data_IF_926434747633
#
_entry.id   IF_926434747633
#
_cell.length_a   1.000
_cell.length_b   1.000
_cell.length_c   1.000
_cell.angle_alpha   90.00
_cell.angle_beta   90.00
_cell.angle_gamma   90.00
#
_symmetry.space_group_name_H-M   'P 1'
#
loop_
_entity.id
_entity.type
_entity.pdbx_description
1 polymer ?
#
# COMPACT_ATOMS: atom_id res chain seq x y z
N UNK A 1 2.24 -7.15 -55.18
CA UNK A 1 2.71 -6.33 -54.21
C UNK A 1 2.14 -6.63 -52.78
N UNK A 2 2.80 -7.37 -52.01
CA UNK A 2 2.53 -7.99 -50.98
C UNK A 2 2.95 -6.78 -49.77
N UNK A 3 1.76 -5.95 -49.11
CA UNK A 3 2.11 -5.04 -48.15
C UNK A 3 2.71 -5.50 -46.79
N UNK A 4 3.89 -6.09 -46.43
CA UNK A 4 4.20 -6.65 -45.09
C UNK A 4 3.89 -5.76 -44.17
N UNK A 5 2.65 -5.75 -43.56
CA UNK A 5 2.21 -5.08 -42.02
C UNK A 5 3.65 -5.83 -41.19
N UNK A 6 4.48 -4.66 -41.23
CA UNK A 6 5.98 -4.86 -40.04
C UNK A 6 4.93 -4.68 -38.84
N UNK A 7 4.20 -5.44 -37.92
CA UNK A 7 3.97 -5.47 -36.92
C UNK A 7 5.01 -5.36 -35.79
N UNK A 8 5.42 -4.13 -35.63
CA UNK A 8 6.63 -4.16 -35.12
C UNK A 8 5.92 -3.98 -33.66
N UNK A 9 5.29 -5.21 -32.90
CA UNK A 9 4.99 -5.33 -31.56
C UNK A 9 6.02 -5.24 -30.86
N UNK A 10 6.29 -3.88 -30.13
CA UNK A 10 7.21 -3.82 -29.23
C UNK A 10 7.02 -4.43 -28.07
N UNK A 11 7.80 -5.71 -28.00
CA UNK A 11 7.88 -6.48 -27.16
C UNK A 11 8.58 -5.15 -25.63
N UNK A 12 7.46 -4.74 -25.04
CA UNK A 12 7.09 -3.85 -24.01
C UNK A 12 7.66 -5.32 -23.23
N UNK A 13 8.94 -5.33 -22.36
CA UNK A 13 9.41 -6.13 -21.34
C UNK A 13 8.52 -5.34 -20.37
N UNK A 14 7.97 -5.76 -19.53
CA UNK A 14 7.29 -5.77 -18.44
C UNK A 14 8.27 -5.10 -17.53
N UNK A 15 8.10 -4.10 -16.87
CA UNK A 15 8.77 -2.98 -16.39
C UNK A 15 9.54 -4.05 -14.93
N UNK A 16 10.87 -3.75 -15.23
CA UNK A 16 11.33 -4.53 -13.91
C UNK A 16 11.39 -3.92 -12.59
N UNK A 17 10.34 -4.30 -11.51
CA UNK A 17 10.15 -3.53 -10.72
C UNK A 17 10.60 -3.42 -9.73
N UNK A 18 11.76 -4.80 -9.42
CA UNK A 18 12.76 -5.30 -9.09
C UNK A 18 13.72 -3.58 -9.37
N UNK A 19 13.76 -3.09 -10.02
CA UNK A 19 14.92 -2.22 -10.56
C UNK A 19 14.17 -0.77 -10.04
N UNK A 20 13.44 -0.65 -10.51
CA UNK A 20 12.20 0.16 -9.82
C UNK A 20 12.34 0.53 -8.15
N UNK A 21 12.00 -0.55 -7.66
CA UNK A 21 11.66 -0.60 -6.22
C UNK A 21 13.85 0.09 -5.96
N UNK A 22 14.33 -0.71 -6.76
CA UNK A 22 16.14 0.09 -6.27
C UNK A 22 16.73 1.36 -6.42
N UNK A 23 15.50 2.03 -7.49
CA UNK A 23 15.86 3.43 -7.48
C UNK A 23 15.06 4.07 -6.58
N UNK A 24 13.60 3.85 -6.63
CA UNK A 24 13.20 4.37 -4.77
C UNK A 24 13.90 4.23 -3.85
N UNK A 25 15.12 3.29 -3.50
CA UNK A 25 15.63 3.52 -2.41
C UNK A 25 16.53 3.99 -2.59
N UNK A 26 17.19 4.60 -3.56
CA UNK A 26 18.09 5.44 -3.89
C UNK A 26 18.85 6.53 -3.55
N UNK A 27 19.20 7.48 -3.00
CA UNK A 27 19.49 8.94 -2.16
C UNK A 27 19.39 9.73 -2.88
N UNK A 28 19.35 9.75 -4.28
CA UNK A 28 18.80 10.57 -5.23
C UNK A 28 17.67 10.69 -4.78
N UNK A 29 17.05 12.17 -4.28
CA UNK A 29 15.32 12.12 -4.30
C UNK A 29 14.67 12.50 -5.28
N UNK A 30 14.99 12.96 -6.65
CA UNK A 30 14.61 13.10 -7.90
C UNK A 30 13.83 11.74 -7.99
N UNK A 31 15.28 11.14 -8.10
CA UNK A 31 15.29 9.36 -8.77
C UNK A 31 14.23 8.86 -7.67
N UNK A 32 14.94 8.88 -7.05
CA UNK A 32 13.79 7.94 -5.76
C UNK A 32 12.09 8.29 -5.65
N UNK A 33 11.75 9.92 -5.78
CA UNK A 33 10.56 10.51 -6.22
C UNK A 33 9.59 9.48 -6.86
N UNK A 34 10.97 9.87 -8.32
CA UNK A 34 9.93 9.51 -9.32
C UNK A 34 9.67 8.08 -9.85
N UNK A 35 10.95 6.99 -9.02
CA UNK A 35 9.85 5.49 -8.94
C UNK A 35 8.81 5.46 -8.31
N UNK A 36 8.60 6.23 -7.03
CA UNK A 36 7.67 5.65 -6.04
C UNK A 36 6.78 6.11 -7.02
N UNK A 37 6.28 7.22 -8.05
CA UNK A 37 4.99 7.51 -8.73
C UNK A 37 4.92 6.39 -9.65
N UNK A 38 6.05 5.69 -9.99
CA UNK A 38 5.36 5.11 -11.09
C UNK A 38 5.38 3.57 -10.80
N UNK A 39 6.06 3.02 -9.37
CA UNK A 39 5.70 1.97 -8.31
C UNK A 39 3.80 2.21 -8.26
N UNK A 40 3.24 3.39 -7.73
CA UNK A 40 1.98 3.31 -7.79
C UNK A 40 1.17 3.62 -8.89
N UNK A 41 1.75 4.27 -9.62
CA UNK A 41 0.97 3.60 -10.95
C UNK A 41 0.95 2.95 -11.48
N UNK A 42 1.65 1.52 -11.36
CA UNK A 42 1.84 0.09 -11.88
C UNK A 42 0.67 -0.43 -11.29
N UNK A 43 0.05 -0.47 -9.74
CA UNK A 43 -1.18 -0.40 -8.71
C UNK A 43 -0.59 -2.44 -9.17
N UNK A 44 -1.43 -3.34 -9.48
CA UNK A 44 -1.63 -4.31 -9.51
C UNK A 44 -0.03 -5.21 -9.59
N UNK A 45 0.78 -4.46 -11.11
CA UNK A 45 1.46 -5.26 -11.49
C UNK A 45 2.51 -5.25 -10.56
N UNK A 46 3.18 -4.46 -9.78
CA UNK A 46 3.98 -3.78 -8.75
C UNK A 46 3.96 -4.55 -7.49
N UNK A 47 2.57 -4.95 -7.15
CA UNK A 47 2.41 -5.75 -5.87
C UNK A 47 3.53 -6.78 -5.38
N UNK A 48 3.57 -7.63 -6.58
CA UNK A 48 4.47 -9.59 -6.76
C UNK A 48 5.77 -8.71 -6.06
N UNK A 49 6.73 -7.42 -6.58
CA UNK A 49 7.65 -7.15 -6.44
C UNK A 49 7.98 -6.46 -5.15
N UNK A 50 6.52 -5.65 -4.64
CA UNK A 50 6.46 -5.42 -3.34
C UNK A 50 6.37 -6.30 -2.03
N UNK A 51 5.85 -7.17 -2.21
CA UNK A 51 5.42 -8.37 -1.70
C UNK A 51 6.81 -9.19 -1.37
N UNK A 52 7.37 -9.70 -2.36
CA UNK A 52 9.01 -9.88 -2.16
C UNK A 52 9.88 -9.26 -1.54
N UNK A 53 10.23 -8.00 -1.34
CA UNK A 53 10.52 -6.87 -0.28
C UNK A 53 10.32 -6.70 0.88
N UNK A 54 8.98 -7.13 1.42
CA UNK A 54 8.59 -6.92 2.83
C UNK A 54 8.94 -7.19 4.07
N UNK A 55 10.36 -8.31 3.85
CA UNK A 55 10.83 -8.58 5.05
C UNK A 55 12.20 -8.17 4.95
N UNK A 56 12.75 -7.41 3.69
CA UNK A 56 13.74 -7.02 3.53
C UNK A 56 14.46 -5.97 4.56
N UNK A 57 15.78 -6.30 5.53
CA UNK A 57 15.55 -5.66 6.90
C UNK A 57 16.95 -4.51 6.46
N UNK A 58 16.87 -3.85 4.94
CA UNK A 58 17.98 -3.02 4.87
C UNK A 58 17.46 -1.83 5.28
N UNK A 59 18.33 -0.62 5.70
CA UNK A 59 18.01 0.50 6.21
C UNK A 59 18.39 1.34 5.34
N UNK A 60 17.14 2.44 5.19
CA UNK A 60 17.11 3.34 3.99
C UNK A 60 17.54 4.86 4.52
N UNK A 61 18.71 5.40 4.28
CA UNK A 61 18.85 6.63 4.75
C UNK A 61 18.49 7.84 3.87
N UNK A 62 17.94 7.60 2.60
CA UNK A 62 16.78 8.33 2.10
C UNK A 62 15.73 9.55 3.17
N UNK A 63 15.70 10.48 2.49
CA UNK A 63 14.85 11.74 3.31
C UNK A 63 13.52 11.42 2.63
N UNK A 64 12.64 11.15 1.93
CA UNK A 64 11.97 11.21 1.47
C UNK A 64 10.58 10.39 2.16
N UNK A 65 10.70 9.26 2.84
CA UNK A 65 10.27 8.70 3.50
C UNK A 65 10.06 9.18 4.57
N UNK A 66 10.84 9.74 5.54
CA UNK A 66 11.03 10.04 7.01
C UNK A 66 9.94 10.98 7.60
N UNK A 67 8.90 10.21 7.89
CA UNK A 67 8.36 9.94 9.26
C UNK A 67 8.94 9.31 10.03
N UNK A 68 9.34 10.30 11.02
CA UNK A 68 10.46 9.24 11.73
C UNK A 68 9.54 7.99 12.51
N UNK A 69 10.21 6.81 12.08
CA UNK A 69 9.32 5.74 12.70
C UNK A 69 9.57 5.24 13.80
N UNK A 70 8.55 5.52 15.01
CA UNK A 70 8.98 4.62 16.71
C UNK A 70 8.26 3.42 16.81
N UNK A 71 9.22 3.09 17.34
CA UNK A 71 9.18 1.86 17.76
C UNK A 71 9.09 1.89 19.25
N UNK A 72 7.80 1.21 20.13
CA UNK A 72 7.80 0.78 20.86
C UNK A 72 8.55 -0.16 21.72
N UNK A 73 9.30 0.08 22.94
CA UNK A 73 10.29 -1.12 23.21
C UNK A 73 9.43 -1.42 23.84
N UNK A 74 9.33 -2.88 24.64
CA UNK A 74 8.78 -3.85 25.94
C UNK A 74 8.74 -2.80 27.26
N UNK A 75 9.64 -1.74 27.45
CA UNK A 75 9.69 -0.98 28.80
C UNK A 75 8.88 -0.23 28.74
N UNK A 76 8.07 0.26 27.36
CA UNK A 76 7.06 1.19 27.09
C UNK A 76 7.58 2.60 26.09
N UNK A 77 8.91 2.67 26.24
CA UNK A 77 9.55 3.66 25.64
C UNK A 77 9.21 3.65 24.35
N UNK A 78 9.70 4.91 23.66
CA UNK A 78 9.56 4.81 22.01
C UNK A 78 10.88 5.35 21.87
N UNK A 79 11.45 4.79 20.59
CA UNK A 79 12.72 4.59 20.05
C UNK A 79 12.32 5.07 18.62
N UNK A 80 13.44 5.81 18.23
CA UNK A 80 13.07 6.72 16.98
C UNK A 80 14.12 5.44 16.10
N UNK A 81 13.46 4.68 15.00
CA UNK A 81 14.18 3.83 13.94
C UNK A 81 14.51 3.95 12.34
N UNK A 82 15.52 3.89 12.28
CA UNK A 82 15.51 3.83 10.70
C UNK A 82 14.59 2.91 10.00
N UNK A 83 13.57 3.51 8.81
CA UNK A 83 12.96 2.44 8.16
C UNK A 83 14.04 1.85 7.69
N UNK A 84 13.17 -0.03 7.17
CA UNK A 84 13.46 -0.64 6.44
C UNK A 84 13.20 -0.69 4.72
N UNK A 85 13.64 -1.38 3.97
CA UNK A 85 13.13 -1.27 2.61
C UNK A 85 11.87 -2.45 2.79
N UNK A 86 11.74 -3.22 4.11
CA UNK A 86 10.33 -3.88 4.35
C UNK A 86 9.17 -3.08 4.17
N UNK A 87 9.42 -1.88 5.26
CA UNK A 87 8.87 -0.57 6.18
C UNK A 87 8.48 0.06 4.98
N UNK A 88 9.04 0.32 4.34
CA UNK A 88 9.05 1.11 2.70
C UNK A 88 8.02 0.33 1.66
N UNK A 89 8.33 -0.70 1.46
CA UNK A 89 7.69 -1.50 0.52
C UNK A 89 6.06 -2.40 1.33
N UNK A 90 6.05 -2.26 2.83
CA UNK A 90 4.77 -1.93 3.20
C UNK A 90 4.22 -0.80 3.20
N UNK A 91 4.34 -0.04 3.46
CA UNK A 91 3.74 1.15 3.28
C UNK A 91 2.88 1.75 1.46
N UNK A 92 4.06 1.18 1.06
CA UNK A 92 3.53 1.61 -1.07
C UNK A 92 2.26 0.76 -0.94
N UNK A 93 2.47 -0.81 -0.64
CA UNK A 93 1.34 -1.83 -0.31
C UNK A 93 0.13 -1.45 0.21
N UNK A 94 0.38 -0.69 1.40
CA UNK A 94 -1.29 0.08 2.01
C UNK A 94 -1.48 1.19 1.54
N UNK A 95 -0.73 1.77 0.62
CA UNK A 95 -1.01 3.18 0.06
C UNK A 95 -1.94 2.26 -0.95
N UNK A 96 -1.63 1.36 -2.16
CA UNK A 96 -1.93 0.95 -3.04
C UNK A 96 -3.38 0.49 -2.58
N UNK A 97 -3.33 -0.18 -1.87
CA UNK A 97 -4.37 -1.50 -1.18
C UNK A 97 -5.53 -0.57 -0.48
N UNK A 98 -4.95 0.25 0.43
CA UNK A 98 -6.43 0.90 1.78
C UNK A 98 -6.60 2.51 1.37
N UNK A 99 -5.57 3.19 0.03
CA UNK A 99 -5.41 4.09 0.36
C UNK A 99 -4.04 5.41 1.38
N UNK A 100 -4.41 6.68 0.87
CA UNK A 100 -4.03 7.28 1.90
C UNK A 100 -4.87 7.66 2.99
N UNK A 101 -5.15 7.49 4.30
CA UNK A 101 -5.83 7.62 5.27
C UNK A 101 -5.52 8.91 6.06
N UNK A 102 -6.56 9.90 6.57
CA UNK A 102 -6.26 11.18 7.36
C UNK A 102 -5.95 10.43 8.62
N UNK A 103 -4.75 10.95 9.40
CA UNK A 103 -4.20 11.10 10.55
C UNK A 103 -4.88 10.33 11.77
N UNK A 104 -6.02 11.16 11.87
CA UNK A 104 -7.03 10.68 13.16
C UNK A 104 -7.50 8.45 12.67
N UNK A 105 -7.46 8.31 11.05
CA UNK A 105 -8.06 7.34 11.27
C UNK A 105 -6.90 5.96 10.71
N UNK A 106 -5.76 6.44 11.02
CA UNK A 106 -4.64 5.39 10.31
C UNK A 106 -4.87 4.28 11.40
N UNK A 107 -5.57 4.34 12.94
CA UNK A 107 -5.51 3.15 13.58
C UNK A 107 -6.14 2.22 12.97
N UNK A 108 -7.06 2.36 11.74
CA UNK A 108 -8.04 1.20 11.15
C UNK A 108 -7.81 0.71 10.34
N UNK A 109 -6.59 0.92 9.56
CA UNK A 109 -5.70 -0.14 8.67
C UNK A 109 -6.34 -1.35 8.77
N UNK A 110 -6.76 -2.19 7.87
CA UNK A 110 -6.84 -3.80 7.91
C UNK A 110 -5.31 -4.55 7.52
N UNK A 111 -4.86 -4.43 6.40
CA UNK A 111 -3.05 -4.60 6.63
C UNK A 111 -2.50 -3.94 7.62
N UNK A 112 -1.41 -4.69 8.21
CA UNK A 112 -0.37 -4.99 9.20
C UNK A 112 0.86 -5.16 8.26
N UNK A 113 1.64 -5.24 9.08
CA UNK A 113 3.06 -6.02 7.99
C UNK A 113 3.07 -7.64 8.70
N UNK A 114 2.20 -7.94 9.81
CA UNK A 114 2.72 -9.40 9.96
C UNK A 114 1.03 -10.34 9.09
N UNK A 115 0.44 -9.33 8.42
CA UNK A 115 -1.11 -9.68 7.93
C UNK A 115 -1.07 -9.86 6.35
N UNK A 116 -0.21 -8.57 6.12
CA UNK A 116 -0.10 -8.33 4.39
C UNK A 116 0.53 -9.41 3.76
N UNK A 117 1.33 -10.15 4.06
CA UNK A 117 2.01 -11.30 3.05
C UNK A 117 0.97 -12.14 2.56
N UNK A 118 0.24 -12.86 3.83
CA UNK A 118 -0.83 -13.83 3.59
C UNK A 118 -2.00 -13.35 3.14
N UNK A 119 -2.30 -11.78 3.02
CA UNK A 119 -3.25 -11.70 3.35
C UNK A 119 -3.23 -11.05 0.95
N UNK A 120 -2.65 -10.36 0.91
CA UNK A 120 -2.26 -10.53 -0.57
C UNK A 120 -2.25 -11.77 -1.39
N UNK A 121 -1.03 -12.86 -0.64
CA UNK A 121 -0.96 -13.66 -1.60
C UNK A 121 -2.62 -14.70 -1.74
N UNK A 122 -3.52 -14.89 -0.74
CA UNK A 122 -5.13 -14.98 -1.07
C UNK A 122 -5.82 -14.22 -2.13
N UNK A 123 -5.53 -13.29 -2.65
CA UNK A 123 -5.85 -12.23 -3.21
C UNK A 123 -4.87 -12.02 -4.80
N UNK A 124 -4.12 -12.46 -5.16
CA UNK A 124 -3.22 -12.52 -5.51
C UNK A 124 -3.82 -12.52 -7.38
N UNK A 125 -5.30 -13.09 -7.62
CA UNK A 125 -5.78 -13.05 -9.32
C UNK A 125 -6.86 -12.21 -9.44
N UNK A 126 -6.66 -11.13 -7.94
CA UNK A 126 -7.72 -10.41 -8.25
C UNK A 126 -7.41 -9.07 -8.80
N UNK A 127 -8.00 -7.93 -8.90
CA UNK A 127 -8.14 -6.25 -9.11
C UNK A 127 -7.47 -5.99 -8.42
N UNK A 128 -6.85 -4.93 -8.40
CA UNK A 128 -6.54 -4.05 -7.63
C UNK A 128 -8.06 -2.86 -6.69
N UNK A 129 -8.89 -2.91 -7.55
CA UNK A 129 -9.81 -2.48 -7.38
C UNK A 129 -10.37 -3.73 -6.30
N UNK A 130 -10.64 -4.87 -6.62
CA UNK A 130 -11.31 -5.89 -5.63
C UNK A 130 -10.73 -6.06 -4.35
N UNK A 131 -8.76 -5.79 -4.51
CA UNK A 131 -8.10 -5.69 -3.21
C UNK A 131 -8.98 -4.62 -2.61
N UNK A 132 -8.75 -3.51 -2.76
CA UNK A 132 -9.89 -2.25 -2.83
C UNK A 132 -10.76 -2.41 -1.61
N UNK A 133 -11.59 -2.99 -2.48
CA UNK A 133 -12.89 -3.32 -1.90
C UNK A 133 -12.83 -4.20 -0.46
N UNK A 134 -12.31 -5.16 -0.42
CA UNK A 134 -12.37 -6.28 0.40
C UNK A 134 -11.51 -5.31 1.46
N UNK A 135 -10.05 -4.70 1.03
CA UNK A 135 -9.66 -3.83 2.72
C UNK A 135 -10.60 -3.41 3.54
N UNK A 136 -11.02 -2.45 2.71
CA UNK A 136 -12.10 -2.30 3.41
C UNK A 136 -13.57 -2.39 4.10
N UNK A 137 -13.71 -3.79 3.18
CA UNK A 137 -14.97 -4.22 4.25
C UNK A 137 -14.25 -5.00 5.25
N UNK A 138 -12.76 -5.69 5.21
CA UNK A 138 -12.08 -6.13 6.17
C UNK A 138 -11.61 -5.14 7.56
N UNK A 139 -11.36 -4.04 7.30
CA UNK A 139 -11.10 -2.83 8.07
C UNK A 139 -12.72 -2.71 8.86
N UNK A 140 -13.93 -2.41 7.78
CA UNK A 140 -15.33 -1.89 8.66
C UNK A 140 -15.41 -2.94 9.44
N UNK A 141 -15.52 -4.27 9.23
CA UNK A 141 -15.79 -5.41 10.16
C UNK A 141 -15.05 -5.93 10.97
N UNK A 142 -13.30 -5.53 11.16
CA UNK A 142 -12.81 -5.30 12.25
C UNK A 142 -13.18 -4.33 13.63
N UNK A 143 -13.52 -2.79 12.88
CA UNK A 143 -14.03 -1.62 13.71
C UNK A 143 -15.60 -2.26 14.59
N UNK A 144 -15.86 -3.08 13.92
CA UNK A 144 -17.14 -3.48 14.20
C UNK A 144 -17.25 -4.23 15.42
N UNK A 145 -16.21 -5.43 15.02
CA UNK A 145 -15.68 -6.16 16.19
C UNK A 145 -15.10 -5.88 17.24
N UNK A 146 -14.56 -4.95 17.06
CA UNK A 146 -13.61 -3.64 18.19
C UNK A 146 -14.71 -3.45 19.26
N UNK A 147 -15.26 -2.28 18.77
CA UNK A 147 -16.54 -1.90 19.18
C UNK A 147 -17.24 -3.04 20.11
N UNK A 148 -17.84 -3.89 19.52
CA UNK A 148 -18.30 -5.48 20.00
C UNK A 148 -18.07 -5.60 21.53
N UNK A 149 -16.51 -5.73 21.40
CA UNK A 149 -15.95 -5.92 22.28
C UNK A 149 -15.46 -4.54 23.60
N UNK A 150 -15.40 -3.54 23.17
CA UNK A 150 -14.72 -2.96 23.85
C UNK A 150 -15.79 -1.52 24.53
N UNK A 151 -16.90 -1.56 23.67
CA UNK A 151 -17.90 -0.80 23.49
C UNK A 151 -17.57 0.37 22.66
N UNK A 152 -18.56 1.34 22.36
CA UNK A 152 -18.41 2.52 21.56
C UNK A 152 -17.77 3.49 22.20
N UNK A 153 -16.52 4.31 21.24
CA UNK A 153 -15.92 4.80 21.43
C UNK A 153 -16.00 6.49 20.95
N UNK A 154 -16.02 8.20 21.20
CA UNK A 154 -16.27 8.75 20.53
C UNK A 154 -15.53 8.83 18.98
N UNK A 155 -14.53 7.81 18.72
CA UNK A 155 -13.85 8.42 17.82
C UNK A 155 -14.50 7.17 16.80
N UNK A 156 -15.20 5.93 17.03
CA UNK A 156 -15.60 5.38 16.00
C UNK A 156 -16.33 5.64 14.52
N UNK A 157 -17.55 6.31 15.50
CA UNK A 157 -18.69 6.89 14.46
C UNK A 157 -17.75 7.96 13.49
N UNK A 158 -16.59 8.55 13.49
CA UNK A 158 -16.08 8.98 12.48
C UNK A 158 -14.87 8.09 11.57
N UNK A 159 -14.13 7.26 12.12
CA UNK A 159 -13.63 6.43 11.66
C UNK A 159 -14.53 5.41 10.43
N UNK A 160 -15.94 4.58 10.99
CA UNK A 160 -17.27 4.00 10.43
C UNK A 160 -17.21 5.26 9.07
N UNK A 161 -17.66 6.24 9.16
CA UNK A 161 -17.63 7.57 8.50
C UNK A 161 -17.21 7.29 6.97
N UNK A 162 -15.86 7.59 7.55
CA UNK A 162 -14.70 7.36 6.40
C UNK A 162 -14.59 6.55 5.90
N UNK A 163 -14.58 5.01 6.21
CA UNK A 163 -14.70 3.67 5.60
C UNK A 163 -15.78 3.27 4.75
N UNK A 164 -17.07 3.81 5.19
CA UNK A 164 -18.46 4.06 4.32
C UNK A 164 -17.87 4.77 3.21
N UNK A 165 -17.61 6.02 3.64
CA UNK A 165 -17.56 7.24 2.22
C UNK A 165 -16.05 5.92 1.58
N UNK A 166 -15.26 5.64 2.09
CA UNK A 166 -14.51 5.24 0.44
C UNK A 166 -15.18 4.06 0.24
N UNK A 167 -15.49 2.88 0.90
CA UNK A 167 -16.44 2.20 0.34
C UNK A 167 -17.42 2.51 -1.02
N UNK A 168 -18.36 3.80 -0.55
CA UNK A 168 -19.14 4.21 -1.90
C UNK A 168 -18.46 4.77 -3.15
N UNK A 169 -17.22 5.73 -2.13
CA UNK A 169 -16.39 5.14 -3.45
C UNK A 169 -16.07 4.68 -4.40
N UNK A 170 -15.42 3.80 -3.82
CA UNK A 170 -14.80 2.34 -4.67
C UNK A 170 -15.87 1.43 -4.69
N UNK A 171 -17.44 1.94 -4.93
CA UNK A 171 -18.68 0.79 -5.25
C UNK A 171 -19.42 1.87 -6.27
N UNK A 172 -18.92 2.93 -6.24
CA UNK A 172 -19.31 4.12 -7.61
C UNK A 172 -18.74 4.01 -8.89
N UNK A 173 -19.77 3.63 -10.07
CA UNK A 173 -18.75 3.74 -11.26
C UNK A 173 -19.09 4.98 -12.29
N UNK A 174 -19.66 6.16 -10.81
CA UNK A 174 -18.90 7.40 -11.68
C UNK A 174 -17.95 8.22 -10.95
N UNK A 175 -16.83 7.75 -9.60
CA UNK A 175 -15.97 8.15 -9.04
C UNK A 175 -15.08 7.64 -9.89
N UNK A 176 -15.21 6.47 -10.34
CA UNK A 176 -13.84 5.44 -11.11
C UNK A 176 -13.33 6.42 -12.22
N UNK A 177 -12.32 7.14 -11.88
CA UNK A 177 -11.35 7.51 -13.28
C UNK A 177 -10.87 8.98 -12.41
N UNK A 178 -9.36 9.23 -12.93
CA UNK A 178 -8.19 8.40 -12.89
C UNK A 178 -7.46 8.75 -11.51
#
# INVERSE_FOLDING_TARGET
MLTICVLVAALLSAPDYNALINQWLSDDQTLAGTAYKEILAAGADAIPALVNRLDDPTEIHNGIFQAPLFRRLPNGEEELVTPTVGDTAFTALRVMIEGRRVKSVQGTYFLTKENAREWIKALANTSLRDMQLRAVSDSIKRQMVEIKVRGWQPNDQHNLHCLSSRLEELTSPEKSLP
#
